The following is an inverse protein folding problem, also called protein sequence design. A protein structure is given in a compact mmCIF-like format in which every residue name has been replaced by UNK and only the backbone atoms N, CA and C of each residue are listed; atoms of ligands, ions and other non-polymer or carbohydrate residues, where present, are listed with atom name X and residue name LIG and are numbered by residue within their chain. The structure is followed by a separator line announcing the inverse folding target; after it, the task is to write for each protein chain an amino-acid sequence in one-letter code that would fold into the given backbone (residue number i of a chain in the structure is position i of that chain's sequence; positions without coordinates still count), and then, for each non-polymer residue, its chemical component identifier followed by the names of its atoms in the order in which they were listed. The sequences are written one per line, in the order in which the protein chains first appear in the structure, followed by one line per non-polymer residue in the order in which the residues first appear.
data_IF_541518907952
#
_entry.id   IF_541518907952
#
_cell.length_a   1.000
_cell.length_b   1.000
_cell.length_c   1.000
_cell.angle_alpha   90.00
_cell.angle_beta   90.00
_cell.angle_gamma   90.00
#
_symmetry.space_group_name_H-M   'P 1'
#
loop_
_entity.id
_entity.type
_entity.pdbx_description
1 polymer ?
#
# COMPACT_ATOMS: atom_id res chain seq x y z
N UNK A 1 17.10 10.18 -13.24
CA UNK A 1 17.45 10.39 -12.36
C UNK A 1 16.32 10.13 -10.85
N UNK A 2 16.79 9.66 -9.63
CA UNK A 2 15.75 9.63 -9.01
C UNK A 2 15.24 10.95 -8.41
N UNK A 3 13.87 10.93 -8.61
CA UNK A 3 13.20 12.37 -7.86
C UNK A 3 12.76 12.09 -6.60
N UNK A 4 12.90 12.61 -5.64
CA UNK A 4 12.11 12.86 -3.83
C UNK A 4 11.60 13.47 -3.93
N UNK A 5 10.82 13.49 -3.10
CA UNK A 5 9.65 14.31 -2.05
C UNK A 5 10.08 14.42 -0.76
N UNK A 6 10.29 15.13 -0.21
CA UNK A 6 10.58 16.03 0.80
C UNK A 6 9.35 16.21 2.07
N UNK A 7 9.20 15.22 2.89
CA UNK A 7 7.68 15.95 3.38
C UNK A 7 8.04 15.07 4.91
N UNK A 8 7.47 16.10 5.79
CA UNK A 8 7.19 16.51 7.13
C UNK A 8 5.92 15.75 7.91
N UNK A 9 5.63 14.80 8.72
CA UNK A 9 4.88 14.18 9.21
C UNK A 9 5.08 13.80 10.16
N UNK A 10 3.66 13.61 11.30
CA UNK A 10 3.51 13.42 12.42
C UNK A 10 3.55 12.27 12.84
N UNK A 11 4.15 11.41 13.33
CA UNK A 11 4.34 10.09 14.31
C UNK A 11 3.92 9.98 15.52
N UNK A 12 3.86 8.92 15.95
CA UNK A 12 3.92 8.54 17.36
C UNK A 12 4.99 7.99 17.59
N UNK A 13 5.56 8.16 19.04
CA UNK A 13 6.71 7.99 19.83
C UNK A 13 7.62 6.52 19.74
N UNK A 14 6.58 5.31 19.64
CA UNK A 14 6.82 4.23 19.37
C UNK A 14 7.70 3.66 17.84
N UNK A 15 6.49 4.48 17.00
CA UNK A 15 6.91 4.33 15.48
C UNK A 15 8.17 4.77 15.13
N UNK A 16 8.05 6.51 15.52
CA UNK A 16 9.64 6.38 16.11
C UNK A 16 10.91 5.79 15.94
N UNK A 17 10.79 5.17 16.90
CA UNK A 17 11.82 4.79 17.83
C UNK A 17 11.98 3.39 17.25
N UNK A 18 10.91 2.40 17.09
CA UNK A 18 11.38 1.52 15.52
C UNK A 18 12.16 1.69 14.39
N UNK A 19 11.65 2.80 13.96
CA UNK A 19 11.81 3.27 12.88
C UNK A 19 13.34 3.89 12.86
N UNK A 20 13.92 4.49 13.91
CA UNK A 20 15.53 4.60 14.47
C UNK A 20 16.28 3.69 14.71
N UNK A 21 15.99 2.44 15.15
CA UNK A 21 16.26 1.03 15.82
C UNK A 21 16.68 0.43 14.60
N UNK A 22 15.77 0.22 14.05
CA UNK A 22 16.01 -0.85 12.68
C UNK A 22 16.57 0.06 11.37
N UNK A 23 16.58 1.07 11.39
CA UNK A 23 17.45 1.92 10.17
C UNK A 23 19.18 2.27 11.22
N UNK A 24 19.84 1.98 12.30
CA UNK A 24 20.77 1.79 12.45
C UNK A 24 21.47 0.43 12.62
N UNK A 25 20.23 -0.63 13.15
CA UNK A 25 20.42 -1.99 12.80
C UNK A 25 20.96 -2.32 11.58
N UNK A 26 20.55 -1.44 10.36
CA UNK A 26 20.84 -1.78 8.86
C UNK A 26 21.84 -0.99 7.97
N UNK A 27 22.79 0.45 9.12
CA UNK A 27 23.38 0.95 8.83
C UNK A 27 22.51 2.47 7.39
N UNK A 28 21.37 2.17 7.88
CA UNK A 28 20.97 3.62 6.24
C UNK A 28 20.47 4.26 7.35
N UNK A 29 19.88 5.23 6.35
CA UNK A 29 19.24 6.82 6.67
C UNK A 29 17.61 6.11 6.86
N UNK A 30 17.00 6.87 7.68
CA UNK A 30 15.29 6.89 8.31
C UNK A 30 14.60 6.53 6.88
N UNK A 31 15.29 7.67 5.74
CA UNK A 31 14.65 7.82 4.46
C UNK A 31 14.44 6.60 3.95
N UNK A 32 16.01 6.35 3.51
CA UNK A 32 16.45 5.38 3.41
C UNK A 32 15.66 3.83 3.44
N UNK A 33 15.73 3.66 5.33
CA UNK A 33 14.84 2.47 5.64
C UNK A 33 13.33 2.87 4.79
N UNK A 34 12.68 3.97 5.34
CA UNK A 34 11.24 4.04 5.15
C UNK A 34 11.11 3.52 3.33
N UNK A 35 11.92 4.41 2.69
CA UNK A 35 11.65 4.00 1.01
C UNK A 35 11.89 1.52 0.75
N UNK A 36 12.80 1.05 1.64
CA UNK A 36 13.00 0.32 1.40
C UNK A 36 11.08 -0.41 1.90
N UNK A 37 10.93 -0.15 3.01
CA UNK A 37 9.60 -0.48 3.73
C UNK A 37 8.70 -0.54 2.65
N UNK A 38 8.05 0.54 1.94
CA UNK A 38 7.56 1.09 0.98
C UNK A 38 7.63 0.25 -0.42
N UNK A 39 9.15 -0.06 -0.75
CA UNK A 39 9.40 -1.17 -1.64
C UNK A 39 8.53 -2.58 -1.40
N UNK A 40 8.35 -2.92 0.03
CA UNK A 40 8.87 -4.13 0.47
C UNK A 40 7.00 -4.48 0.35
N UNK A 41 6.12 -3.22 0.48
CA UNK A 41 4.93 -3.16 0.91
C UNK A 41 3.79 -2.92 -0.16
N UNK A 42 5.21 -2.63 -1.42
CA UNK A 42 3.97 -2.49 -2.59
C UNK A 42 2.87 -3.55 -3.21
N UNK A 43 3.56 -5.09 -2.79
CA UNK A 43 2.44 -6.45 -2.93
C UNK A 43 1.27 -5.86 -2.08
N UNK A 44 1.29 -5.55 -1.01
CA UNK A 44 0.21 -5.40 -0.10
C UNK A 44 -0.75 -4.14 -0.69
N UNK A 45 -0.21 -3.17 -1.04
CA UNK A 45 -0.51 -1.86 -2.11
C UNK A 45 -1.32 -2.54 -2.96
N UNK A 46 -0.80 -3.22 -4.34
CA UNK A 46 -1.82 -3.96 -4.92
C UNK A 46 -2.57 -4.32 -4.23
N UNK A 47 -2.69 -5.61 -3.30
CA UNK A 47 -3.44 -5.76 -2.96
C UNK A 47 -5.39 -5.14 -2.30
N UNK A 48 -5.03 -3.91 -2.08
CA UNK A 48 -5.78 -3.13 -1.23
C UNK A 48 -6.67 -2.71 -2.63
N UNK A 49 -5.67 -2.25 -4.41
CA UNK A 49 -5.98 -2.24 -5.28
C UNK A 49 -7.60 -2.86 -5.58
N UNK A 50 -6.62 -4.16 -5.78
CA UNK A 50 -7.79 -5.44 -6.69
C UNK A 50 -8.91 -5.40 -5.76
N UNK A 51 -9.13 -5.26 -4.19
CA UNK A 51 -10.02 -5.37 -3.35
C UNK A 51 -10.62 -3.86 -2.89
N UNK A 52 -11.10 -3.27 -3.81
CA UNK A 52 -12.21 -2.01 -3.58
C UNK A 52 -12.96 -1.84 -2.76
N UNK A 53 -13.59 -2.35 -1.96
CA UNK A 53 -14.71 -2.82 -0.70
C UNK A 53 -13.47 -2.78 0.39
N UNK A 54 -12.48 -3.02 0.97
CA UNK A 54 -11.50 -3.43 1.86
C UNK A 54 -10.94 -2.33 2.11
N UNK A 55 -11.58 -0.93 3.55
CA UNK A 55 -10.74 0.03 3.72
C UNK A 55 -9.53 -0.82 4.47
N UNK A 56 -8.48 0.04 4.59
CA UNK A 56 -7.72 -0.62 5.68
C UNK A 56 -8.40 0.09 7.41
N UNK A 57 -8.55 -0.54 8.46
CA UNK A 57 -8.74 -0.45 9.56
C UNK A 57 -7.28 1.09 10.31
N UNK A 58 -8.11 2.09 9.83
CA UNK A 58 -7.08 3.48 9.53
C UNK A 58 -7.67 4.18 11.73
N UNK A 59 -6.88 3.02 12.42
CA UNK A 59 -6.65 3.44 14.29
C UNK A 59 -6.19 4.71 14.12
N UNK A 60 -6.81 5.85 13.82
CA UNK A 60 -6.46 7.23 14.38
C UNK A 60 -6.50 7.42 15.99
N UNK A 61 -6.66 6.70 16.82
CA UNK A 61 -6.32 6.75 18.22
C UNK A 61 -4.48 6.68 18.55
N UNK A 62 -4.22 7.41 18.11
CA UNK A 62 -2.72 7.71 18.25
C UNK A 62 -1.86 9.03 18.77
N UNK A 63 -1.53 9.59 19.94
CA UNK A 63 -0.95 10.98 19.91
C UNK A 63 0.30 11.12 18.75
N UNK A 64 0.09 11.79 17.76
CA UNK A 64 1.23 12.07 16.83
C UNK A 64 1.95 13.44 17.29
N UNK A 65 2.81 13.29 18.64
CA UNK A 65 3.22 14.62 19.06
C UNK A 65 4.60 14.44 18.25
N UNK A 66 5.34 13.36 17.19
CA UNK A 66 7.01 13.52 16.76
C UNK A 66 6.92 14.15 15.47
N UNK A 67 8.12 14.85 15.17
CA UNK A 67 7.78 15.23 14.29
C UNK A 67 9.14 14.44 13.29
N UNK A 68 8.84 13.86 11.69
CA UNK A 68 9.86 13.06 11.10
C UNK A 68 10.25 14.02 9.85
N UNK A 69 11.15 14.08 9.67
CA UNK A 69 11.29 14.51 7.96
C UNK A 69 11.84 13.94 7.24
N UNK A 70 11.25 13.21 5.92
CA UNK A 70 11.99 12.24 5.27
C UNK A 70 11.65 12.30 3.82
N UNK A 71 12.97 11.73 2.89
CA UNK A 71 12.84 11.67 1.58
C UNK A 71 12.44 10.61 0.93
N UNK A 72 11.14 10.92 0.42
CA UNK A 72 10.18 9.67 -0.31
C UNK A 72 10.28 9.34 -1.96
N UNK A 73 11.00 8.31 -2.44
CA UNK A 73 11.12 8.32 -4.13
C UNK A 73 9.44 8.71 -4.56
N UNK A 74 9.55 9.50 -5.56
CA UNK A 74 8.71 10.28 -6.66
C UNK A 74 7.35 8.68 -6.68
N UNK A 75 8.01 7.42 -6.74
CA UNK A 75 6.90 6.44 -7.58
C UNK A 75 5.91 5.95 -6.20
N UNK A 76 6.64 5.93 -5.00
CA UNK A 76 6.16 5.38 -3.95
C UNK A 76 5.19 6.93 -3.05
N UNK A 77 5.26 7.76 -3.16
CA UNK A 77 4.71 9.36 -3.30
C UNK A 77 3.46 8.73 -3.91
N UNK A 78 3.62 8.79 -5.06
CA UNK A 78 2.61 9.07 -5.90
C UNK A 78 1.42 7.68 -5.42
N UNK A 79 1.89 6.79 -4.76
CA UNK A 79 1.41 5.72 -4.72
C UNK A 79 0.43 5.66 -3.41
N UNK A 80 1.08 6.23 -2.41
CA UNK A 80 0.98 6.69 -1.17
C UNK A 80 -0.54 7.70 -0.98
N UNK A 81 -0.09 9.21 -2.31
CA UNK A 81 -1.25 9.66 -2.70
C UNK A 81 -2.39 9.44 -3.17
N UNK A 82 -2.14 8.69 -4.21
CA UNK A 82 -3.23 7.49 -5.16
C UNK A 82 -4.72 6.41 -3.82
N UNK A 83 -3.50 6.47 -2.94
CA UNK A 83 -4.06 5.36 -1.27
C UNK A 83 -4.92 6.32 -0.57
N UNK A 84 -4.13 7.59 -0.66
CA UNK A 84 -4.90 8.58 0.50
C UNK A 84 -6.52 8.84 -0.13
N UNK A 85 -6.27 9.29 -1.64
CA UNK A 85 -7.92 9.36 -2.30
C UNK A 85 -8.72 8.33 -1.98
N UNK A 86 -8.17 7.10 -2.46
CA UNK A 86 -8.89 5.79 -2.48
C UNK A 86 -9.94 5.78 -1.14
N UNK A 87 -8.63 5.70 0.00
CA UNK A 87 -9.23 5.55 1.56
C UNK A 87 -10.12 6.53 1.37
N UNK A 88 -10.25 7.90 1.51
CA UNK A 88 -10.37 8.80 1.97
C UNK A 88 -9.95 9.49 3.00
N UNK A 89 -8.72 9.22 3.50
CA UNK A 89 -8.32 9.74 4.77
C UNK A 89 -7.86 11.45 4.75
N UNK A 90 -7.53 11.46 6.03
CA UNK A 90 -6.89 13.19 6.40
C UNK A 90 -6.22 13.16 5.27
N UNK A 91 -4.83 12.20 5.10
CA UNK A 91 -3.57 12.73 4.83
C UNK A 91 -2.87 11.47 4.10
N UNK A 92 -2.09 12.18 3.64
CA UNK A 92 -0.70 10.86 3.10
C UNK A 92 0.40 10.41 4.33
N UNK A 93 -0.07 11.31 5.12
CA UNK A 93 0.71 10.85 6.53
C UNK A 93 0.06 9.60 7.37
N UNK A 94 -1.30 9.96 7.41
CA UNK A 94 -2.37 8.65 7.75
C UNK A 94 -1.85 7.54 6.97
N UNK A 95 -1.85 7.20 5.47
CA UNK A 95 -1.55 5.80 4.57
C UNK A 95 -0.35 5.64 5.12
N UNK A 96 0.96 6.42 5.11
CA UNK A 96 2.15 5.91 5.14
C UNK A 96 2.84 5.63 6.87
N UNK A 97 1.98 5.92 7.78
CA UNK A 97 1.54 5.73 9.07
C UNK A 97 1.05 4.34 9.72
N UNK A 98 -0.20 4.02 8.50
CA UNK A 98 -0.55 2.71 8.73
C UNK A 98 0.22 1.43 7.89
N UNK A 99 0.80 1.50 6.53
CA UNK A 99 1.93 0.98 6.26
C UNK A 99 3.20 0.51 7.22
N UNK A 100 4.05 1.68 7.93
CA UNK A 100 4.77 1.81 8.37
C UNK A 100 4.56 0.91 9.88
N UNK A 101 3.17 1.16 10.66
CA UNK A 101 2.83 0.13 11.89
C UNK A 101 2.58 -1.35 11.20
N UNK A 102 2.20 -1.45 10.06
CA UNK A 102 1.83 -2.90 9.89
C UNK A 102 3.07 -3.54 9.71
N UNK A 103 4.24 -2.94 9.19
CA UNK A 103 5.41 -3.33 8.95
C UNK A 103 6.52 -3.74 10.01
N UNK A 104 6.26 -2.68 11.21
CA UNK A 104 7.20 -2.72 12.39
C UNK A 104 6.59 -3.00 13.12
N UNK A 105 5.53 -3.12 13.26
CA UNK A 105 4.71 -3.46 14.73
C UNK A 105 3.97 -4.81 15.21
N UNK A 106 2.62 -4.23 13.70
CA UNK A 106 1.31 -5.26 13.91
C UNK A 106 2.30 -6.31 13.32
N UNK A 107 2.78 -6.66 12.70
CA UNK A 107 3.23 -7.92 11.73
C UNK A 107 4.43 -8.46 12.03
N UNK A 108 5.35 -7.87 12.65
CA UNK A 108 7.06 -7.98 13.10
C UNK A 108 7.00 -9.60 13.03
N UNK A 109 8.05 -9.80 12.23
CA UNK A 109 8.54 -11.77 12.28
C UNK A 109 7.89 -12.14 10.98
N UNK A 110 6.69 -11.70 11.04
CA UNK A 110 5.76 -12.44 9.64
C UNK A 110 5.45 -11.76 8.41
N UNK A 111 6.12 -10.47 8.59
CA UNK A 111 5.26 -9.36 7.48
C UNK A 111 5.74 -10.22 5.97
N UNK A 112 7.26 -10.68 6.43
CA UNK A 112 7.52 -10.93 4.93
C UNK A 112 7.25 -12.18 4.40
N UNK A 113 6.71 -13.02 5.14
CA UNK A 113 6.28 -14.09 4.95
C UNK A 113 4.51 -13.77 3.92
N UNK A 114 4.12 -13.09 5.23
CA UNK A 114 2.90 -12.71 4.30
C UNK A 114 3.02 -12.12 2.76
N UNK A 115 3.78 -11.30 2.81
CA UNK A 115 4.04 -10.41 1.47
C UNK A 115 4.65 -11.41 0.34
N UNK A 116 5.58 -12.81 0.57
CA UNK A 116 5.97 -13.34 -0.09
C UNK A 116 4.25 -14.50 -0.14
N UNK A 117 3.35 -14.53 0.21
CA UNK A 117 2.12 -15.35 0.46
C UNK A 117 1.63 -14.15 -0.94
N UNK A 118 1.21 -13.73 -0.31
CA UNK A 118 0.83 -12.46 -0.98
C UNK A 118 0.94 -12.51 -2.66
N UNK A 119 2.61 -12.52 -2.86
CA UNK A 119 3.32 -12.07 -4.49
C UNK A 119 2.69 -13.17 -4.96
N UNK A 120 3.15 -14.90 -4.23
CA UNK A 120 2.78 -16.20 -5.23
C UNK A 120 1.28 -16.05 -5.04
N UNK A 121 0.18 -15.70 -4.57
CA UNK A 121 -1.07 -15.69 -4.84
C UNK A 121 -1.35 -15.19 -5.92
N UNK A 122 -0.93 -13.27 -6.46
CA UNK A 122 -1.23 -12.83 -7.55
C UNK A 122 -0.69 -13.45 -8.42
N UNK A 123 0.92 -14.27 -8.57
CA UNK A 123 1.88 -14.38 -9.85
C UNK A 123 0.92 -15.22 -10.74
N UNK A 124 -0.53 -15.74 -10.35
CA UNK A 124 -1.17 -16.47 -11.05
C UNK A 124 -2.41 -15.98 -11.49
N UNK A 125 -2.41 -14.99 -11.21
CA UNK A 125 -4.19 -14.04 -10.95
C UNK A 125 -3.50 -13.07 -12.85
N UNK A 126 -4.53 -13.79 -13.67
CA UNK A 126 -4.36 -12.92 -15.21
C UNK A 126 -5.65 -12.03 -14.94
N UNK A 127 -5.93 -10.37 -15.06
CA UNK A 127 -6.91 -9.47 -14.72
C UNK A 127 -7.09 -9.35 -16.03
N UNK A 128 -8.67 -8.68 -16.79
CA UNK A 128 -8.74 -7.83 -17.94
C UNK A 128 -9.74 -6.95 -17.25
N UNK A 129 -9.06 -5.56 -17.29
CA UNK A 129 -9.45 -4.77 -17.40
C UNK A 129 -10.39 -4.12 -17.73
N UNK A 130 -12.31 -3.61 -17.84
CA UNK A 130 -12.91 -2.63 -18.25
C UNK A 130 -13.30 -1.55 -17.60
N UNK A 131 -13.20 -0.81 -18.56
CA UNK A 131 -13.04 0.73 -18.61
C UNK A 131 -13.24 1.44 -16.84
N UNK A 132 -11.89 2.13 -16.45
CA UNK A 132 -12.44 2.75 -15.47
C UNK A 132 -13.45 4.19 -16.17
N UNK A 133 -14.39 4.16 -14.88
CA UNK A 133 -16.08 5.26 -15.49
C UNK A 133 -14.84 6.48 -14.99
N UNK A 134 -14.56 7.04 -15.68
CA UNK A 134 -14.23 8.71 -15.64
C UNK A 134 -15.35 9.72 -15.21
N UNK A 135 -15.33 10.13 -14.71
CA UNK A 135 -16.35 11.00 -13.75
C UNK A 135 -16.88 12.14 -14.45
N UNK A 136 -17.08 11.76 -16.43
CA UNK A 136 -17.19 12.97 -17.12
C UNK A 136 -17.90 11.65 -18.05
N UNK A 137 -18.34 10.32 -18.07
CA UNK A 137 -18.90 9.91 -19.30
C UNK A 137 -20.45 9.57 -17.97
N UNK A 138 -21.43 10.21 -18.60
CA UNK A 138 -23.21 9.65 -18.36
C UNK A 138 -23.02 8.18 -18.24
N UNK A 139 -23.28 7.10 -17.22
CA UNK A 139 -24.34 6.35 -17.39
C UNK A 139 -24.32 5.35 -18.51
N UNK A 140 -23.83 4.43 -18.17
CA UNK A 140 -23.63 3.02 -18.78
C UNK A 140 -23.78 2.20 -17.99
N UNK A 141 -24.33 1.31 -17.59
CA UNK A 141 -23.75 -0.18 -16.71
C UNK A 141 -22.37 -0.91 -17.36
N UNK A 142 -21.44 -0.01 -16.91
CA UNK A 142 -20.10 -1.35 -16.69
C UNK A 142 -20.36 -2.77 -16.36
N UNK A 143 -19.90 -3.85 -17.36
CA UNK A 143 -19.82 -5.06 -16.69
C UNK A 143 -18.65 -5.59 -16.61
N UNK A 144 -18.35 -5.53 -14.95
CA UNK A 144 -17.01 -6.08 -14.57
C UNK A 144 -16.68 -7.13 -14.50
N UNK A 145 -15.85 -7.80 -14.73
CA UNK A 145 -15.47 -9.49 -15.30
C UNK A 145 -14.21 -9.89 -14.51
N UNK A 146 -13.98 -10.74 -13.33
CA UNK A 146 -13.30 -11.53 -12.91
C UNK A 146 -12.61 -12.84 -13.55
N UNK A 147 -11.63 -13.01 -14.22
CA UNK A 147 -11.13 -14.12 -14.81
C UNK A 147 -10.50 -15.09 -13.88
N UNK A 148 -10.60 -15.87 -13.56
CA UNK A 148 -9.67 -17.33 -12.91
C UNK A 148 -9.08 -18.15 -13.81
N UNK A 149 -7.90 -17.82 -13.93
CA UNK A 149 -7.09 -19.15 -14.69
C UNK A 149 -6.81 -20.27 -13.88
N UNK A 150 -6.19 -21.12 -14.43
CA UNK A 150 -5.62 -22.50 -13.39
C UNK A 150 -4.17 -22.42 -13.84
N UNK A 151 -3.08 -23.05 -13.49
CA UNK A 151 -2.19 -22.76 -13.52
C UNK A 151 -1.59 -23.65 -15.08
N UNK A 152 -2.49 -24.15 -15.83
CA UNK A 152 -2.51 -24.62 -16.95
C UNK A 152 -3.24 -23.55 -18.25
N UNK A 153 -3.74 -22.71 -17.92
CA UNK A 153 -3.86 -21.04 -18.41
C UNK A 153 -5.67 -21.70 -18.85
N UNK A 154 -5.81 -22.87 -18.37
CA UNK A 154 -7.71 -22.72 -18.29
C UNK A 154 -8.90 -22.21 -17.83
N UNK A 155 -9.61 -22.01 -17.97
CA UNK A 155 -10.77 -20.96 -17.51
C UNK A 155 -11.37 -21.46 -16.48
N UNK A 156 -11.08 -21.42 -15.20
CA UNK A 156 -11.73 -21.94 -13.69
C UNK A 156 -13.13 -21.15 -13.51
N UNK A 157 -13.09 -19.90 -13.11
CA UNK A 157 -13.93 -19.31 -13.22
C UNK A 157 -14.01 -17.38 -13.86
N UNK A 158 -15.49 -17.27 -14.30
CA UNK A 158 -15.70 -15.69 -14.36
C UNK A 158 -16.88 -15.30 -13.53
N UNK A 159 -16.65 -14.48 -13.04
CA UNK A 159 -17.23 -13.65 -12.05
C UNK A 159 -17.82 -12.26 -12.49
N UNK A 160 -19.06 -12.18 -12.82
CA UNK A 160 -19.59 -10.60 -13.33
C UNK A 160 -19.92 -10.09 -11.95
N UNK A 161 -19.75 -8.68 -11.86
CA UNK A 161 -20.64 -7.61 -11.66
C UNK A 161 -21.13 -6.31 -12.40
N UNK A 162 -22.74 -5.85 -11.81
CA UNK A 162 -23.21 -5.30 -12.54
C UNK A 162 -23.30 -3.57 -11.61
#
# INVERSE_FOLDING_TARGET
MNIYYKTKIKIDQELLSEIIIRSVEQCTTRSGYINRILFKMLGIMDEFDYNPNTKPPIDDASDFSCNLVINIKKEYYERLKYLHFRFGTFSIATVLRFFLRIYLIKARGVINDIILMVRKFNENRIWSCLDIGCHMSLKTPGISRIIILSDKFTLKNLTGFT
#
